data_IF_224925067662
#
_entry.id   IF_224925067662
#
_cell.length_a   1.000
_cell.length_b   1.000
_cell.length_c   1.000
_cell.angle_alpha   90.00
_cell.angle_beta   90.00
_cell.angle_gamma   90.00
#
_symmetry.space_group_name_H-M   'P 1'
#
loop_
_entity.id
_entity.type
_entity.pdbx_description
1 polymer ?
#
# COMPACT_ATOMS: atom_id res chain seq x y z
N UNK A 1 9.40 25.24 -1.88
CA UNK A 1 8.85 25.99 -0.53
C UNK A 1 9.93 25.62 0.46
N UNK A 2 11.34 26.08 0.93
CA UNK A 2 12.34 26.04 1.53
C UNK A 2 12.21 25.41 2.95
N UNK A 3 11.07 24.98 3.76
CA UNK A 3 10.74 25.01 5.19
C UNK A 3 10.22 23.23 5.35
N UNK A 4 9.55 23.04 4.09
CA UNK A 4 9.06 21.55 4.28
C UNK A 4 9.93 20.59 4.48
N UNK A 5 9.43 19.75 5.45
CA UNK A 5 10.73 18.50 6.20
C UNK A 5 9.60 17.18 5.64
N UNK A 6 8.14 17.34 6.01
CA UNK A 6 7.42 16.07 6.26
C UNK A 6 6.54 16.32 4.83
N UNK A 7 6.30 15.60 3.83
CA UNK A 7 5.18 15.53 3.13
C UNK A 7 4.51 14.43 3.25
N UNK A 8 2.87 14.72 3.08
CA UNK A 8 2.15 13.24 3.31
C UNK A 8 1.18 13.34 2.23
N UNK A 9 1.04 12.29 1.19
CA UNK A 9 -0.17 12.29 -0.15
C UNK A 9 -0.56 11.14 0.08
N UNK A 10 -2.11 11.72 -0.37
CA UNK A 10 -3.19 10.23 -0.18
C UNK A 10 -3.52 10.85 -0.98
N UNK A 11 -3.33 9.87 -2.70
CA UNK A 11 -4.52 9.59 -3.70
C UNK A 11 -4.73 8.57 -4.73
N UNK A 12 -5.51 8.81 -5.52
CA UNK A 12 -5.79 7.80 -6.78
C UNK A 12 -5.37 8.03 -7.78
N UNK A 13 -4.56 6.90 -8.35
CA UNK A 13 -3.90 6.80 -9.58
C UNK A 13 -4.65 6.30 -10.52
N UNK A 14 -5.13 6.78 -11.23
CA UNK A 14 -6.57 6.11 -12.48
C UNK A 14 -5.62 5.89 -13.66
N UNK A 15 -4.49 6.10 -14.03
CA UNK A 15 -3.92 5.96 -15.28
C UNK A 15 -2.31 6.09 -15.16
N UNK A 16 -1.85 5.99 -16.36
CA UNK A 16 0.04 6.32 -16.32
C UNK A 16 0.27 7.71 -16.08
N UNK A 17 -0.60 8.54 -16.82
CA UNK A 17 0.08 9.66 -16.58
C UNK A 17 -0.48 10.34 -15.03
N UNK A 18 -0.56 9.64 -14.07
CA UNK A 18 -0.98 10.00 -12.66
C UNK A 18 0.18 10.07 -11.99
N UNK A 19 1.12 8.67 -12.65
CA UNK A 19 2.71 8.26 -11.84
C UNK A 19 3.40 9.83 -12.59
N UNK A 20 3.33 10.15 -13.91
CA UNK A 20 4.26 11.04 -14.22
C UNK A 20 4.22 12.39 -13.52
N UNK A 21 3.13 12.52 -13.11
CA UNK A 21 2.49 13.76 -12.13
C UNK A 21 3.09 13.72 -10.53
N UNK A 22 2.46 12.38 -10.20
CA UNK A 22 3.38 12.24 -8.64
C UNK A 22 5.12 12.26 -9.06
N UNK A 23 5.67 11.80 -10.19
CA UNK A 23 7.23 11.90 -10.07
C UNK A 23 7.44 12.99 -10.71
N UNK A 24 6.92 14.00 -11.05
CA UNK A 24 7.10 15.39 -11.04
C UNK A 24 6.96 16.28 -9.65
N UNK A 25 6.31 15.90 -8.96
CA UNK A 25 6.26 16.38 -7.97
C UNK A 25 7.03 16.01 -6.90
N UNK A 26 7.33 14.72 -6.46
CA UNK A 26 8.00 14.39 -5.79
C UNK A 26 9.76 14.98 -6.13
N UNK A 27 9.84 15.20 -7.23
CA UNK A 27 11.05 15.59 -7.79
C UNK A 27 11.56 17.06 -7.70
N UNK A 28 9.85 17.51 -7.55
CA UNK A 28 10.45 19.41 -6.63
C UNK A 28 9.98 19.38 -5.21
N UNK A 29 9.81 18.44 -4.46
CA UNK A 29 9.97 18.13 -2.72
C UNK A 29 11.23 17.89 -2.36
N UNK A 30 13.04 18.27 -3.27
CA UNK A 30 13.65 17.82 -3.00
C UNK A 30 14.49 18.11 -1.42
N UNK A 31 13.91 18.82 -1.08
CA UNK A 31 14.38 19.30 0.29
C UNK A 31 13.07 18.26 1.29
N UNK A 32 12.57 17.29 1.67
CA UNK A 32 11.87 16.50 2.12
C UNK A 32 12.50 15.92 2.84
N UNK A 33 12.29 15.69 4.55
CA UNK A 33 13.30 14.50 5.55
C UNK A 33 12.21 13.08 5.33
N UNK A 34 11.14 13.54 5.39
CA UNK A 34 9.82 12.58 5.58
C UNK A 34 8.68 12.28 4.35
N UNK A 35 8.71 11.37 3.85
CA UNK A 35 7.37 11.02 2.84
C UNK A 35 7.16 9.94 3.34
N UNK A 36 5.36 10.15 3.28
CA UNK A 36 4.22 9.32 3.33
C UNK A 36 3.36 9.17 2.57
N UNK A 37 3.68 8.35 1.12
CA UNK A 37 2.45 7.66 0.37
C UNK A 37 1.74 7.16 0.28
N UNK A 38 0.47 7.05 0.20
CA UNK A 38 -0.98 6.31 0.21
C UNK A 38 -1.58 6.51 -1.23
N UNK A 39 -1.03 5.40 -1.79
CA UNK A 39 -1.50 5.03 -3.30
C UNK A 39 -2.74 3.99 -3.54
N UNK A 40 -3.39 4.43 -4.11
CA UNK A 40 -4.10 3.22 -4.41
C UNK A 40 -4.55 3.46 -6.03
N UNK A 41 -4.35 2.31 -7.12
CA UNK A 41 -4.99 2.18 -8.13
C UNK A 41 -6.71 1.04 -8.41
N UNK A 42 -7.40 1.95 -9.22
CA UNK A 42 -8.60 1.73 -9.55
C UNK A 42 -8.77 0.62 -10.45
N UNK A 43 -10.06 -0.39 -10.21
CA UNK A 43 -10.21 -1.21 -11.16
C UNK A 43 -10.96 -0.80 -12.59
N UNK A 44 -10.31 0.53 -12.42
CA UNK A 44 -11.24 1.03 -13.89
C UNK A 44 -10.41 0.56 -15.00
N UNK A 45 -11.66 1.13 -16.13
CA UNK A 45 -11.15 0.25 -17.76
C UNK A 45 -9.73 0.48 -17.99
N UNK A 46 -9.36 -0.12 -18.62
CA UNK A 46 -7.70 -0.56 -18.65
C UNK A 46 -7.10 -0.03 -19.57
N UNK A 47 -7.78 1.05 -20.70
CA UNK A 47 -6.84 1.09 -21.87
C UNK A 47 -5.88 2.17 -21.56
N UNK A 48 -5.38 2.99 -20.75
CA UNK A 48 -4.38 3.47 -20.01
C UNK A 48 -3.69 3.03 -18.76
N UNK A 49 -4.03 2.06 -18.37
CA UNK A 49 -2.82 1.51 -17.12
C UNK A 49 -2.40 0.58 -17.42
N UNK A 50 -0.95 0.82 -17.89
CA UNK A 50 -0.07 0.00 -18.24
C UNK A 50 1.24 -0.10 -16.74
N UNK A 51 0.81 0.73 -15.86
CA UNK A 51 2.21 0.67 -15.14
C UNK A 51 1.37 0.01 -14.05
N UNK A 52 -0.11 0.25 -13.60
CA UNK A 52 -0.74 -0.56 -12.27
C UNK A 52 -0.07 -2.35 -13.25
N UNK A 53 -0.05 -2.74 -13.84
CA UNK A 53 0.11 -4.43 -14.51
C UNK A 53 1.14 -4.74 -14.11
N UNK A 54 2.01 -3.89 -13.46
CA UNK A 54 3.21 -4.12 -12.96
C UNK A 54 3.51 -5.04 -11.60
N UNK A 55 4.23 -5.94 -11.08
CA UNK A 55 4.54 -6.49 -9.93
C UNK A 55 4.76 -4.80 -9.29
N UNK A 56 4.07 -5.12 -8.12
CA UNK A 56 4.54 -3.81 -7.21
C UNK A 56 5.81 -4.26 -6.05
N UNK A 57 6.99 -3.94 -6.58
CA UNK A 57 8.22 -4.43 -5.78
C UNK A 57 8.64 -3.24 -6.01
N UNK A 58 10.18 -3.89 -5.46
CA UNK A 58 11.38 -2.69 -4.56
C UNK A 58 10.83 -2.10 -6.22
N UNK A 59 11.72 -2.32 -6.96
CA UNK A 59 12.01 -1.74 -8.50
C UNK A 59 10.57 -0.80 -8.71
N UNK A 60 9.33 -0.70 -8.75
CA UNK A 60 8.74 -0.29 -8.89
C UNK A 60 8.18 1.15 -7.89
N UNK A 61 8.42 0.59 -6.54
CA UNK A 61 8.56 1.24 -5.60
C UNK A 61 9.78 3.17 -5.64
N UNK A 62 10.87 2.15 -6.22
CA UNK A 62 12.13 2.91 -6.87
C UNK A 62 11.27 3.93 -7.70
N UNK A 63 11.30 3.65 -9.00
CA UNK A 63 10.50 4.11 -10.02
C UNK A 63 9.54 5.03 -9.85
N UNK A 64 8.64 5.03 -9.24
CA UNK A 64 7.38 5.45 -9.37
C UNK A 64 7.32 5.77 -8.07
N UNK A 65 7.61 5.42 -6.81
CA UNK A 65 6.84 6.59 -5.48
C UNK A 65 8.54 7.28 -4.95
N UNK A 66 9.41 7.37 -5.18
CA UNK A 66 10.71 8.02 -5.11
C UNK A 66 10.88 9.23 -5.90
N UNK A 67 11.55 10.39 -5.39
CA UNK A 67 12.53 10.95 -6.36
C UNK A 67 13.46 10.37 -6.98
N UNK A 68 13.54 11.23 -8.37
CA UNK A 68 15.05 10.69 -8.98
C UNK A 68 16.49 11.12 -8.14
N UNK A 69 16.43 12.05 -7.33
CA UNK A 69 17.38 12.40 -6.65
C UNK A 69 16.93 12.12 -4.91
N UNK A 70 17.29 11.63 -4.05
CA UNK A 70 17.03 11.68 -2.83
C UNK A 70 18.46 12.19 -2.06
N UNK A 71 18.71 13.41 -1.75
CA UNK A 71 19.47 13.65 -0.68
C UNK A 71 19.06 13.83 0.47
N UNK A 72 17.91 14.44 0.92
CA UNK A 72 17.76 14.69 2.41
C UNK A 72 16.89 13.81 2.69
N UNK A 73 15.82 12.61 2.15
CA UNK A 73 15.03 12.12 2.57
C UNK A 73 15.44 10.86 3.33
N UNK A 74 15.35 11.11 4.62
CA UNK A 74 15.47 10.00 6.05
C UNK A 74 14.25 8.83 6.23
N UNK A 75 13.24 9.50 6.55
CA UNK A 75 12.24 8.76 6.53
C UNK A 75 10.88 8.59 5.18
N UNK A 76 11.23 7.13 4.87
CA UNK A 76 9.73 7.23 4.05
C UNK A 76 8.94 5.73 4.15
N UNK A 77 7.53 6.18 4.31
CA UNK A 77 6.53 5.29 4.48
C UNK A 77 5.50 5.31 3.63
N UNK A 78 5.31 4.28 3.38
CA UNK A 78 3.98 3.96 1.94
C UNK A 78 3.12 2.44 2.27
N UNK A 79 2.06 3.18 1.61
CA UNK A 79 1.25 2.07 1.28
C UNK A 79 0.40 2.25 0.13
N UNK A 80 0.41 1.19 -0.53
CA UNK A 80 0.19 1.05 -1.93
C UNK A 80 -1.03 -0.22 -2.16
N UNK A 81 -2.11 0.52 -2.85
CA UNK A 81 -2.72 -0.65 -3.13
C UNK A 81 -3.77 -1.41 -4.74
N UNK A 82 -3.76 -1.69 -5.65
CA UNK A 82 -3.84 -1.90 -6.55
C UNK A 82 -4.56 -3.09 -7.10
N UNK A 83 -5.35 -3.44 -8.06
CA UNK A 83 -5.78 -4.60 -8.42
C UNK A 83 -5.41 -5.29 -9.48
N UNK A 84 -5.18 -6.65 -9.26
CA UNK A 84 -3.97 -7.68 -9.89
C UNK A 84 -4.81 -8.13 -10.48
N UNK A 85 -4.61 -9.12 -11.60
CA UNK A 85 -5.20 -9.59 -12.71
C UNK A 85 -4.20 -11.20 -12.40
N UNK A 86 -2.93 -10.81 -11.66
CA UNK A 86 -1.80 -12.18 -11.40
C UNK A 86 -2.34 -12.67 -10.32
N UNK A 87 -3.21 -14.19 -10.73
CA UNK A 87 -3.58 -15.13 -10.27
C UNK A 87 -2.51 -16.00 -8.79
N UNK A 88 -1.40 -15.31 -9.45
CA UNK A 88 -0.09 -16.26 -8.42
C UNK A 88 0.91 -15.54 -8.61
N UNK A 89 0.79 -14.82 -7.22
CA UNK A 89 2.03 -13.76 -6.66
C UNK A 89 3.33 -14.92 -6.22
N UNK A 90 4.03 -14.63 -6.19
CA UNK A 90 5.31 -15.06 -5.42
C UNK A 90 5.49 -13.81 -4.38
N UNK A 91 4.59 -14.19 -3.39
CA UNK A 91 4.92 -12.91 -2.20
C UNK A 91 6.09 -12.84 -1.60
N UNK A 92 7.31 -14.05 -1.48
CA UNK A 92 8.68 -13.91 -1.25
C UNK A 92 9.28 -13.21 -2.16
N UNK A 93 9.00 -13.24 -3.51
CA UNK A 93 9.74 -12.80 -4.39
C UNK A 93 9.99 -10.96 -4.29
N UNK A 94 8.86 -10.93 -4.24
CA UNK A 94 8.53 -9.01 -3.82
C UNK A 94 8.84 -8.77 -2.39
N UNK A 95 8.74 -9.23 -1.76
CA UNK A 95 9.34 -9.12 -0.31
C UNK A 95 10.95 -9.22 -0.06
N UNK A 96 11.58 -10.15 -0.83
CA UNK A 96 13.01 -10.31 -1.11
C UNK A 96 13.52 -9.30 -1.98
N UNK A 97 12.71 -8.93 -3.11
CA UNK A 97 13.35 -7.40 -3.77
C UNK A 97 13.83 -6.26 -2.99
N UNK A 98 12.86 -5.84 -2.02
CA UNK A 98 13.89 -4.94 -1.09
C UNK A 98 14.30 -5.02 0.19
N UNK A 99 14.76 -6.52 0.31
CA UNK A 99 15.93 -7.46 1.07
C UNK A 99 17.16 -7.18 0.62
N UNK A 100 17.18 -6.97 -1.03
CA UNK A 100 18.05 -7.77 -1.99
C UNK A 100 18.89 -6.14 -2.80
N UNK A 101 17.64 -5.81 -2.70
CA UNK A 101 18.18 -3.81 -3.28
C UNK A 101 18.99 -3.26 -2.67
N UNK A 102 20.48 -2.58 -3.48
CA UNK A 102 21.28 -2.12 -2.36
C UNK A 102 20.92 -0.76 -2.05
N UNK A 103 19.85 -0.20 -2.42
CA UNK A 103 19.40 1.42 -2.09
C UNK A 103 18.23 1.10 -1.23
N UNK A 104 17.53 0.17 -0.79
CA UNK A 104 16.66 -0.21 0.25
C UNK A 104 17.65 -0.51 1.43
N UNK A 105 18.30 -1.17 1.35
CA UNK A 105 19.46 -1.80 2.39
C UNK A 105 20.14 -0.86 2.79
N UNK A 106 20.97 0.39 1.93
CA UNK A 106 21.66 1.10 2.81
C UNK A 106 20.54 2.25 3.49
N UNK A 107 19.16 2.22 3.25
CA UNK A 107 18.43 3.24 4.14
C UNK A 107 18.01 2.54 5.17
N UNK A 108 17.55 1.67 5.31
CA UNK A 108 17.16 0.48 6.24
C UNK A 108 15.38 0.25 5.70
N UNK A 109 15.33 0.72 4.78
CA UNK A 109 13.96 0.41 4.27
C UNK A 109 13.29 -0.67 3.55
N UNK A 110 13.67 -2.24 4.75
CA UNK A 110 13.59 -3.54 3.79
C UNK A 110 12.44 -4.07 4.30
N UNK A 111 12.11 -3.25 5.11
CA UNK A 111 10.62 -4.02 6.09
C UNK A 111 9.67 -3.36 5.76
N UNK A 112 9.18 -4.13 4.74
CA UNK A 112 7.99 -4.06 4.13
C UNK A 112 7.42 -5.42 4.15
N UNK A 113 5.68 -5.62 4.26
CA UNK A 113 4.55 -6.44 4.30
C UNK A 113 3.96 -6.19 2.63
N UNK A 114 3.44 -7.37 2.29
CA UNK A 114 2.78 -7.72 1.05
C UNK A 114 1.52 -8.78 1.64
N UNK A 115 0.77 -8.10 0.86
CA UNK A 115 -0.66 -8.81 1.07
C UNK A 115 -1.40 -8.97 -0.43
N UNK A 116 -1.92 -10.25 -0.67
CA UNK A 116 -2.56 -9.98 -1.87
C UNK A 116 -4.26 -10.50 -1.50
N UNK A 117 -5.22 -9.96 -1.75
CA UNK A 117 -6.40 -10.17 -1.18
C UNK A 117 -7.28 -10.89 -2.74
N UNK A 118 -7.75 -12.80 -2.53
CA UNK A 118 -7.92 -12.92 -3.65
C UNK A 118 -9.37 -12.81 -4.48
N UNK A 119 -10.20 -12.21 -3.61
CA UNK A 119 -11.60 -11.97 -3.35
C UNK A 119 -11.93 -11.01 -4.22
N UNK A 120 -11.12 -9.63 -3.97
CA UNK A 120 -11.25 -8.51 -4.91
C UNK A 120 -10.23 -8.22 -5.40
N UNK A 121 -8.98 -9.24 -6.38
CA UNK A 121 -8.37 -8.98 -6.69
C UNK A 121 -7.44 -8.11 -6.56
N UNK A 122 -6.95 -7.70 -5.13
CA UNK A 122 -6.26 -6.88 -4.95
C UNK A 122 -4.87 -6.87 -3.92
N UNK A 123 -3.93 -6.21 -4.62
CA UNK A 123 -2.39 -6.40 -3.80
C UNK A 123 -2.32 -4.82 -3.21
N UNK A 124 -1.55 -5.29 -1.92
CA UNK A 124 -1.00 -4.78 -0.74
C UNK A 124 0.03 -5.04 -0.57
N UNK A 125 0.95 -3.43 -0.57
CA UNK A 125 2.31 -3.21 -0.21
C UNK A 125 2.66 -2.32 0.12
N UNK A 126 3.12 -2.23 1.67
CA UNK A 126 3.50 -1.21 2.90
C UNK A 126 4.46 -1.56 3.44
N UNK A 127 5.20 -0.66 3.74
CA UNK A 127 6.18 -0.31 4.74
C UNK A 127 5.20 -0.49 6.53
N UNK A 128 6.48 -0.93 7.36
CA UNK A 128 5.78 -1.27 8.74
C UNK A 128 4.81 -0.56 9.75
N UNK A 129 5.50 1.16 9.58
CA UNK A 129 4.84 2.14 10.41
C UNK A 129 4.20 2.81 9.56
N UNK A 130 3.37 2.47 8.55
CA UNK A 130 2.13 2.79 8.44
C UNK A 130 0.50 2.62 9.17
N UNK A 131 0.42 3.49 9.50
CA UNK A 131 -1.19 3.65 10.43
C UNK A 131 -1.86 3.97 9.05
N UNK A 132 -2.67 2.52 8.51
CA UNK A 132 -3.16 2.52 7.19
C UNK A 132 -4.63 2.54 7.90
N UNK A 133 -5.71 2.79 7.32
CA UNK A 133 -7.31 3.14 7.30
C UNK A 133 -6.99 1.77 6.15
N UNK A 134 -7.33 0.66 7.13
CA UNK A 134 -7.03 -0.89 5.84
C UNK A 134 -8.95 -0.89 4.57
N UNK A 135 -8.50 -0.79 3.78
CA UNK A 135 -10.17 -0.49 3.08
C UNK A 135 -10.27 -2.25 2.94
N UNK A 136 -11.06 -2.96 3.09
CA UNK A 136 -12.03 -4.49 2.68
C UNK A 136 -10.46 -5.19 3.24
N UNK A 137 -10.85 -6.50 4.15
CA UNK A 137 -9.98 -7.97 4.28
C UNK A 137 -11.03 -8.73 4.16
N UNK A 138 -10.97 -9.37 2.95
CA UNK A 138 -11.53 -10.33 3.09
C UNK A 138 -10.42 -11.63 3.03
N UNK A 139 -9.01 -11.25 2.64
CA UNK A 139 -8.43 -12.13 2.88
C UNK A 139 -7.95 -12.62 4.10
N UNK A 140 -7.84 -11.81 4.93
CA UNK A 140 -7.46 -11.93 6.76
C UNK A 140 -8.34 -12.73 7.15
N UNK A 141 -10.06 -13.27 6.71
CA UNK A 141 -10.70 -14.06 7.43
C UNK A 141 -10.09 -15.57 7.17
N UNK A 142 -9.34 -15.54 5.78
CA UNK A 142 -9.08 -16.86 5.60
C UNK A 142 -7.52 -17.34 6.16
N UNK A 143 -6.92 -16.47 6.15
CA UNK A 143 -5.34 -16.40 6.84
C UNK A 143 -4.58 -15.65 8.36
N UNK A 144 -5.43 -15.64 9.20
CA UNK A 144 -6.05 -14.42 10.30
C UNK A 144 -4.50 -14.58 10.93
N UNK A 145 -3.52 -15.61 10.94
CA UNK A 145 -2.15 -15.52 11.26
C UNK A 145 -1.30 -15.20 11.05
N UNK A 146 -1.19 -14.94 9.37
CA UNK A 146 -0.21 -14.08 8.85
C UNK A 146 0.03 -12.83 9.27
N UNK A 147 -0.67 -12.03 9.77
CA UNK A 147 -0.51 -10.27 10.00
C UNK A 147 -0.79 -10.58 11.13
N UNK A 148 -0.23 -9.47 11.85
CA UNK A 148 -0.07 -9.15 13.42
C UNK A 148 -0.04 -7.19 13.09
N UNK A 149 -1.48 -6.70 13.14
CA UNK A 149 -1.44 -5.12 12.73
C UNK A 149 -1.03 -4.41 13.81
N UNK A 150 -0.59 -4.03 14.88
CA UNK A 150 -0.55 -3.60 16.46
C UNK A 150 -0.77 -1.91 15.93
N UNK A 151 -0.54 -1.25 14.36
CA UNK A 151 -0.40 0.08 14.41
C UNK A 151 -1.68 0.75 13.91
N UNK A 152 -2.49 -0.35 13.67
CA UNK A 152 -4.23 0.00 13.11
C UNK A 152 -5.09 0.49 13.74
N UNK A 153 -5.65 1.57 13.47
CA UNK A 153 -6.64 1.73 14.73
C UNK A 153 -8.32 2.05 14.24
N UNK A 154 -8.32 2.04 12.55
CA UNK A 154 -9.59 1.44 12.32
C UNK A 154 -9.37 0.92 10.68
N UNK A 155 -10.83 0.43 10.48
CA UNK A 155 -10.65 -0.73 9.48
C UNK A 155 -12.03 -0.26 8.66
N UNK A 156 -12.38 0.05 7.42
CA UNK A 156 -13.51 0.16 6.36
C UNK A 156 -13.73 -1.43 5.89
N UNK A 157 -14.42 -2.35 6.28
CA UNK A 157 -15.04 -3.25 5.66
C UNK A 157 -15.99 -3.64 4.82
N UNK A 158 -16.53 -4.01 3.90
CA UNK A 158 -17.69 -4.30 3.27
C UNK A 158 -18.53 -5.53 3.85
N UNK A 159 -19.84 -5.54 3.42
CA UNK A 159 -21.11 -6.88 3.95
C UNK A 159 -20.27 -7.44 3.16
N UNK A 160 -19.69 -8.90 4.02
CA UNK A 160 -19.83 -9.90 3.31
C UNK A 160 -20.08 -11.17 4.19
N UNK A 161 -20.96 -12.13 3.68
CA UNK A 161 -20.82 -13.21 4.14
C UNK A 161 -19.83 -13.94 5.40
N UNK A 162 -18.68 -13.81 5.23
CA UNK A 162 -17.50 -14.02 6.41
C UNK A 162 -17.01 -13.33 7.17
N UNK A 163 -18.09 -11.86 6.88
CA UNK A 163 -17.93 -10.99 8.24
C UNK A 163 -17.56 -11.45 9.59
N UNK A 164 -18.72 -12.58 9.56
CA UNK A 164 -19.08 -12.97 11.26
C UNK A 164 -17.48 -13.59 11.39
N UNK A 165 -16.88 -14.58 10.92
CA UNK A 165 -15.80 -15.13 11.37
C UNK A 165 -14.25 -14.53 11.22
N UNK A 166 -14.47 -13.07 10.58
CA UNK A 166 -13.58 -11.81 10.53
C UNK A 166 -13.71 -11.57 11.76
N UNK A 167 -14.89 -10.87 12.46
CA UNK A 167 -15.40 -10.45 13.86
C UNK A 167 -14.59 -11.32 14.65
N UNK A 168 -15.29 -12.73 14.49
CA UNK A 168 -14.60 -13.74 15.73
C UNK A 168 -13.31 -12.93 15.94
N UNK A 169 -11.96 -13.51 15.09
CA UNK A 169 -10.77 -13.31 14.90
C UNK A 169 -10.39 -11.88 15.39
N UNK A 170 -10.86 -11.01 15.38
CA UNK A 170 -10.85 -9.44 15.14
C UNK A 170 -10.00 -8.70 15.78
N UNK A 171 -9.86 -9.29 17.36
CA UNK A 171 -9.54 -9.03 18.41
C UNK A 171 -7.66 -9.25 18.75
N UNK A 172 -7.53 -9.97 18.16
CA UNK A 172 -6.21 -11.12 17.86
C UNK A 172 -4.95 -10.67 16.83
N UNK A 173 -6.04 -10.03 15.83
CA UNK A 173 -5.16 -9.56 14.60
C UNK A 173 -5.21 -7.77 14.58
N UNK A 174 -6.15 -7.61 15.27
CA UNK A 174 -6.20 -6.09 15.23
C UNK A 174 -6.22 -5.96 16.49
N UNK A 175 -5.25 -5.76 17.78
CA UNK A 175 -5.48 -5.46 19.19
C UNK A 175 -5.82 -4.20 19.17
N UNK A 176 -5.53 -3.00 18.67
CA UNK A 176 -5.63 -1.85 18.78
C UNK A 176 -6.56 -1.08 17.81
N UNK A 177 -7.67 -1.47 17.18
CA UNK A 177 -8.29 -1.16 16.29
C UNK A 177 -9.57 -0.58 17.58
N UNK A 178 -9.91 0.54 17.13
CA UNK A 178 -11.23 1.16 17.74
C UNK A 178 -12.39 1.84 17.31
N UNK A 179 -12.38 1.65 15.99
CA UNK A 179 -13.54 1.67 14.96
C UNK A 179 -13.11 0.67 13.49
N UNK A 180 -14.71 0.36 13.57
CA UNK A 180 -14.61 -0.59 12.38
C UNK A 180 -16.48 0.35 11.63
N UNK A 181 -15.76 0.42 10.68
CA UNK A 181 -16.64 1.15 9.90
C UNK A 181 -17.17 -0.06 8.62
N UNK A 182 -18.65 -0.18 8.52
CA UNK A 182 -19.12 -1.36 7.38
C UNK A 182 -19.61 -0.81 6.33
N UNK A 183 -19.45 -1.15 5.30
CA UNK A 183 -20.05 -0.58 4.35
C UNK A 183 -20.60 -1.59 3.24
N UNK A 184 -22.13 -0.77 2.84
CA UNK A 184 -22.95 -1.72 1.98
C UNK A 184 -22.52 -1.35 0.46
N UNK A 185 -22.03 -2.32 -0.38
CA UNK A 185 -21.99 -1.97 -1.88
C UNK A 185 -23.33 -1.29 -2.11
N UNK A 186 -23.56 -0.48 -2.98
CA UNK A 186 -24.75 -0.36 -3.72
C UNK A 186 -24.77 -1.36 -4.85
N UNK A 187 -24.98 -2.10 -5.03
CA UNK A 187 -25.17 -2.86 -6.16
C UNK A 187 -26.30 -1.95 -7.52
N UNK A 188 -25.25 -0.96 -8.06
CA UNK A 188 -25.79 -0.48 -9.46
C UNK A 188 -25.64 -1.24 -10.53
#
# INVERSE_FOLDING_TARGET
VPKLRCFILKTFITNDAGFSYLKWLLNNLNHIQKLKLYLAGEKSRRENQSIWKYLIDANFVRQYCLPDLITNLVDFDFYISSYSEILSIDVEKVINSFKSDPFFISRQWTNVTYFYDPIISYQHLFSMNVNVQLQVFNGLINYPYIFQWPNIRQIRIHIHPSLYFFLEKFDKVFPNVSTITVVMEEII
#
